data_IF_832387478407
#
_entry.id   IF_832387478407
#
_cell.length_a   1.000
_cell.length_b   1.000
_cell.length_c   1.000
_cell.angle_alpha   90.00
_cell.angle_beta   90.00
_cell.angle_gamma   90.00
#
_symmetry.space_group_name_H-M   'P 1'
#
loop_
_entity.id
_entity.type
_entity.pdbx_description
1 polymer ?
#
# COMPACT_ATOMS: atom_id res chain seq x y z
N UNK A 1 -40.57 27.34 51.82
CA UNK A 1 -39.31 26.98 52.88
C UNK A 1 -38.87 26.09 51.44
N UNK A 2 -37.93 26.22 51.26
CA UNK A 2 -36.81 25.41 50.62
C UNK A 2 -35.84 25.24 51.17
N UNK A 3 -35.64 23.52 51.44
CA UNK A 3 -34.76 22.65 51.84
C UNK A 3 -34.00 22.06 50.57
N UNK A 4 -32.66 22.25 50.40
CA UNK A 4 -31.90 21.71 49.23
C UNK A 4 -30.79 20.77 49.46
N UNK A 5 -29.88 20.12 48.75
CA UNK A 5 -28.96 19.22 49.04
C UNK A 5 -28.20 18.67 48.21
N UNK A 6 -27.01 18.87 48.13
CA UNK A 6 -25.96 18.34 46.88
C UNK A 6 -25.26 17.20 47.68
N UNK A 7 -24.83 16.42 46.59
CA UNK A 7 -23.72 15.29 47.13
C UNK A 7 -22.72 16.24 46.32
N UNK A 8 -21.37 16.71 46.47
CA UNK A 8 -19.94 16.87 46.49
C UNK A 8 -19.30 15.54 46.64
N UNK A 9 -18.22 15.02 45.88
CA UNK A 9 -17.46 13.97 45.78
C UNK A 9 -16.35 14.71 44.83
N UNK A 10 -15.27 14.56 46.18
CA UNK A 10 -14.21 14.99 45.71
C UNK A 10 -13.26 13.78 45.15
N UNK A 11 -11.89 14.44 45.15
CA UNK A 11 -11.02 13.53 43.81
C UNK A 11 -10.93 12.12 44.54
N UNK A 12 -11.17 12.52 46.03
CA UNK A 12 -10.31 11.22 46.73
C UNK A 12 -11.53 10.06 46.85
N UNK A 13 -12.45 10.41 46.32
CA UNK A 13 -13.60 9.56 46.64
C UNK A 13 -14.48 10.01 47.57
N UNK A 14 -13.95 10.86 48.73
CA UNK A 14 -15.00 11.03 49.54
C UNK A 14 -15.84 11.94 49.59
N UNK A 15 -17.21 11.79 50.07
CA UNK A 15 -18.60 12.18 49.67
C UNK A 15 -18.81 12.95 51.17
N UNK A 16 -19.18 14.62 50.23
CA UNK A 16 -19.88 15.70 50.85
C UNK A 16 -21.23 15.87 50.69
N UNK A 17 -21.98 15.96 51.56
CA UNK A 17 -23.24 16.46 51.57
C UNK A 17 -23.54 17.85 52.05
N UNK A 18 -24.02 18.85 50.90
CA UNK A 18 -23.83 20.14 51.00
C UNK A 18 -25.05 20.42 51.49
N UNK A 19 -25.96 21.18 52.32
CA UNK A 19 -27.08 21.24 52.73
C UNK A 19 -27.66 22.78 52.63
N UNK A 20 -28.58 23.73 51.96
CA UNK A 20 -29.17 25.19 52.24
C UNK A 20 -30.81 24.85 52.77
N UNK A 21 -30.61 25.48 53.80
CA UNK A 21 -32.13 26.03 54.20
C UNK A 21 -32.14 27.61 54.15
N UNK A 22 -33.32 27.44 53.19
CA UNK A 22 -34.16 28.98 53.12
C UNK A 22 -34.55 29.14 53.56
N UNK A 23 -35.48 30.21 54.00
CA UNK A 23 -37.10 30.38 54.62
C UNK A 23 -37.14 31.48 53.29
N UNK A 24 -38.72 31.33 52.61
CA UNK A 24 -38.95 31.79 52.19
C UNK A 24 -39.40 33.11 52.59
N UNK A 25 -39.98 33.13 53.59
CA UNK A 25 -40.75 34.40 54.43
C UNK A 25 -39.94 35.35 55.05
N UNK A 26 -39.51 34.50 56.01
CA UNK A 26 -37.73 34.90 57.24
C UNK A 26 -36.96 35.47 56.69
N UNK A 27 -36.43 35.14 55.18
CA UNK A 27 -35.23 35.28 54.51
C UNK A 27 -33.79 34.48 55.83
N UNK A 28 -34.48 33.52 56.21
CA UNK A 28 -33.46 32.93 57.35
C UNK A 28 -32.26 32.17 55.98
N UNK A 29 -30.95 32.25 56.13
CA UNK A 29 -30.32 30.56 55.52
C UNK A 29 -29.57 30.12 56.76
N UNK A 30 -29.98 28.70 56.28
CA UNK A 30 -28.70 28.11 57.38
C UNK A 30 -28.07 27.22 56.02
N UNK A 31 -26.52 27.41 55.83
CA UNK A 31 -25.72 26.04 55.12
C UNK A 31 -24.90 25.39 55.78
N UNK A 32 -25.03 23.89 55.64
CA UNK A 32 -24.30 22.65 56.02
C UNK A 32 -23.35 22.07 55.15
N UNK A 33 -22.31 21.66 55.46
CA UNK A 33 -21.81 20.75 55.02
C UNK A 33 -21.63 19.20 56.24
N UNK A 34 -22.09 18.19 55.67
CA UNK A 34 -21.90 16.75 56.67
C UNK A 34 -22.85 17.32 57.89
N UNK A 35 -23.43 17.45 57.87
CA UNK A 35 -24.44 18.05 58.97
C UNK A 35 -23.36 19.48 60.02
N UNK A 36 -22.55 19.91 59.26
CA UNK A 36 -21.57 20.59 60.05
C UNK A 36 -22.16 22.05 59.45
N UNK A 37 -22.81 22.84 60.43
CA UNK A 37 -23.13 24.46 60.11
C UNK A 37 -21.95 25.04 59.46
N UNK A 38 -21.88 25.51 58.23
CA UNK A 38 -20.64 26.03 57.43
C UNK A 38 -21.41 28.38 57.64
N UNK A 39 -22.38 28.46 57.26
CA UNK A 39 -22.94 29.77 57.11
C UNK A 39 -24.10 29.71 57.92
N UNK A 40 -24.60 30.76 58.51
CA UNK A 40 -25.68 31.50 58.99
C UNK A 40 -25.92 32.85 58.30
N UNK A 41 -27.31 32.91 57.96
CA UNK A 41 -27.41 34.61 57.36
C UNK A 41 -29.16 34.56 57.65
N UNK A 42 -28.92 36.01 57.94
CA UNK A 42 -30.58 36.21 58.18
C UNK A 42 -30.88 37.18 57.39
N UNK A 43 -32.58 37.30 57.14
CA UNK A 43 -33.10 38.48 56.39
C UNK A 43 -32.25 38.51 54.45
N UNK A 44 -32.32 37.31 54.47
CA UNK A 44 -31.57 37.52 52.40
C UNK A 44 -32.86 37.36 51.81
N UNK A 45 -33.21 38.02 51.40
CA UNK A 45 -34.26 38.83 50.11
C UNK A 45 -34.12 38.47 49.02
N UNK A 46 -32.79 38.70 48.30
CA UNK A 46 -32.48 39.01 47.23
C UNK A 46 -31.04 37.76 46.74
N UNK A 47 -30.78 37.82 45.62
CA UNK A 47 -29.58 36.85 45.13
C UNK A 47 -28.52 37.36 45.99
N UNK A 48 -27.85 36.06 46.43
CA UNK A 48 -26.44 36.08 47.02
C UNK A 48 -25.90 34.71 46.62
N UNK A 49 -24.58 34.97 46.89
CA UNK A 49 -23.68 33.59 46.45
C UNK A 49 -22.80 33.83 47.78
N UNK A 50 -22.51 32.39 48.40
CA UNK A 50 -22.15 31.67 49.67
C UNK A 50 -20.69 31.16 49.17
N UNK A 51 -19.42 31.41 49.99
CA UNK A 51 -18.22 30.76 49.27
C UNK A 51 -17.79 30.29 50.16
N UNK A 52 -17.20 28.89 50.19
CA UNK A 52 -16.87 27.89 51.33
C UNK A 52 -15.67 27.04 50.33
N UNK A 53 -14.72 26.36 51.79
CA UNK A 53 -14.13 25.37 51.74
C UNK A 53 -14.55 24.11 51.81
N UNK A 54 -14.58 22.71 50.71
CA UNK A 54 -14.37 21.74 51.16
C UNK A 54 -13.34 21.09 51.17
N UNK A 55 -13.12 20.82 52.02
CA UNK A 55 -10.59 20.69 51.53
C UNK A 55 -10.03 21.91 50.91
N UNK A 56 -9.85 21.09 49.86
CA UNK A 56 -8.90 22.27 49.12
C UNK A 56 -9.45 23.04 48.07
N UNK A 57 -10.94 22.55 48.00
CA UNK A 57 -11.92 23.29 46.50
C UNK A 57 -12.69 24.34 47.18
N UNK A 58 -12.90 25.31 46.71
CA UNK A 58 -13.42 26.41 46.87
C UNK A 58 -15.06 25.82 46.36
N UNK A 59 -15.96 25.98 46.79
CA UNK A 59 -17.39 25.66 46.58
C UNK A 59 -18.29 26.76 47.33
N UNK A 60 -18.80 27.50 45.64
CA UNK A 60 -20.15 28.09 45.56
C UNK A 60 -21.88 28.04 45.84
N UNK A 61 -22.45 28.22 46.92
CA UNK A 61 -23.64 28.17 47.06
C UNK A 61 -24.06 29.72 46.51
N UNK A 62 -25.46 29.31 44.95
CA UNK A 62 -25.60 30.49 44.51
C UNK A 62 -27.76 30.53 45.05
N UNK A 63 -28.05 31.78 45.55
CA UNK A 63 -29.26 31.71 45.72
C UNK A 63 -29.44 32.72 44.89
N UNK A 64 -30.47 32.39 43.52
CA UNK A 64 -30.80 33.75 43.01
C UNK A 64 -32.34 33.85 43.58
N UNK A 65 -32.87 34.93 43.00
CA UNK A 65 -34.55 35.91 43.51
C UNK A 65 -34.73 35.78 42.35
N UNK A 66 -35.87 35.43 42.08
CA UNK A 66 -37.22 34.61 40.90
C UNK A 66 -38.14 35.49 40.99
N UNK A 67 -38.96 35.99 40.17
CA UNK A 67 -40.51 36.73 40.11
C UNK A 67 -41.24 35.73 41.03
N UNK A 68 -40.91 34.61 41.14
CA UNK A 68 -42.31 34.43 41.84
C UNK A 68 -41.39 33.19 43.00
N UNK A 69 -39.93 32.94 43.38
CA UNK A 69 -39.54 32.56 44.40
C UNK A 69 -37.98 32.67 44.33
N UNK A 70 -36.98 31.46 44.67
CA UNK A 70 -35.97 31.47 44.77
C UNK A 70 -35.64 30.40 43.96
N UNK A 71 -34.43 30.54 43.24
CA UNK A 71 -33.63 29.01 42.71
C UNK A 71 -31.80 28.65 43.35
N UNK A 72 -31.89 27.33 43.52
CA UNK A 72 -30.46 27.46 43.83
C UNK A 72 -29.46 26.24 43.00
N UNK A 73 -28.55 26.78 43.10
CA UNK A 73 -27.33 26.67 42.39
C UNK A 73 -25.80 25.87 43.18
N UNK A 74 -25.30 24.86 43.07
CA UNK A 74 -24.26 24.70 43.96
C UNK A 74 -22.76 24.50 42.91
N UNK A 75 -21.81 25.47 43.04
CA UNK A 75 -20.66 24.89 41.73
C UNK A 75 -19.08 24.62 42.64
N UNK A 76 -18.67 24.19 41.80
CA UNK A 76 -16.81 24.37 42.19
C UNK A 76 -16.13 25.36 41.68
N UNK A 77 -15.69 26.40 42.32
CA UNK A 77 -15.26 27.45 41.45
C UNK A 77 -13.59 26.99 41.32
N UNK A 78 -13.64 26.36 39.75
CA UNK A 78 -12.23 26.03 39.10
C UNK A 78 -11.64 27.32 38.28
N UNK A 79 -11.68 28.54 38.33
CA UNK A 79 -11.38 29.63 38.01
C UNK A 79 -10.36 30.10 39.08
N UNK A 80 -10.96 30.52 40.26
CA UNK A 80 -9.91 30.73 41.56
C UNK A 80 -8.88 30.07 41.43
N UNK A 81 -7.78 30.98 42.45
CA UNK A 81 -6.38 30.54 42.17
C UNK A 81 -6.06 29.63 43.32
N UNK A 82 -6.85 28.54 44.12
CA UNK A 82 -6.67 27.38 45.01
C UNK A 82 -5.87 26.25 44.70
N UNK A 83 -4.79 25.74 45.70
CA UNK A 83 -3.88 24.64 45.39
C UNK A 83 -4.37 23.72 44.56
N UNK A 84 -5.84 23.23 44.60
CA UNK A 84 -5.98 22.27 43.40
C UNK A 84 -6.07 22.82 42.26
N UNK A 85 -6.87 23.68 42.08
CA UNK A 85 -6.95 24.38 40.79
C UNK A 85 -5.62 24.47 39.87
N UNK A 86 -4.53 24.80 40.83
CA UNK A 86 -3.05 24.94 40.18
C UNK A 86 -2.19 23.74 39.61
N UNK A 87 -2.69 22.71 40.34
CA UNK A 87 -2.00 21.37 40.32
C UNK A 87 -3.06 20.58 38.84
N UNK A 88 -4.71 21.28 38.79
CA UNK A 88 -5.65 20.55 37.73
C UNK A 88 -4.70 21.31 36.15
N UNK A 89 -4.25 22.68 36.19
CA UNK A 89 -4.14 23.51 35.06
C UNK A 89 -2.37 22.82 34.91
N UNK A 90 -1.78 22.73 35.29
CA UNK A 90 -0.41 21.92 35.18
C UNK A 90 -0.94 20.24 34.68
N UNK A 91 -1.49 19.23 34.81
CA UNK A 91 -2.02 18.54 34.74
C UNK A 91 -2.43 18.58 33.10
N UNK A 92 -3.33 19.42 33.32
CA UNK A 92 -4.21 19.45 31.92
C UNK A 92 -2.89 20.03 30.76
N UNK A 93 -2.07 20.71 31.14
CA UNK A 93 -0.84 21.62 30.09
C UNK A 93 -0.02 20.11 29.84
N UNK A 94 0.16 19.28 30.85
CA UNK A 94 1.04 18.30 30.13
C UNK A 94 0.61 17.41 29.49
N UNK A 95 -0.78 17.14 29.22
CA UNK A 95 -1.87 15.92 28.83
C UNK A 95 -1.96 16.86 27.72
N UNK A 96 -2.42 18.19 27.35
CA UNK A 96 -2.26 19.03 26.48
C UNK A 96 -0.93 18.54 25.21
N UNK A 97 0.14 18.82 25.78
CA UNK A 97 1.21 18.66 24.79
C UNK A 97 1.41 17.18 24.74
N UNK A 98 1.05 16.10 25.42
CA UNK A 98 1.06 14.69 25.00
C UNK A 98 0.12 14.56 23.59
N UNK A 99 -0.90 14.78 23.93
CA UNK A 99 -2.08 14.91 22.58
C UNK A 99 -1.68 15.31 21.28
N UNK A 100 -1.05 16.58 21.41
CA UNK A 100 0.04 17.14 19.88
C UNK A 100 1.02 16.68 19.93
N UNK A 101 1.84 15.90 20.70
CA UNK A 101 3.28 15.13 20.19
C UNK A 101 2.31 13.64 19.86
N UNK A 102 1.42 13.31 20.33
CA UNK A 102 0.97 12.14 20.05
C UNK A 102 0.36 12.14 18.17
N UNK A 103 -0.65 13.05 18.31
CA UNK A 103 -1.57 13.58 16.92
C UNK A 103 0.05 14.04 15.69
N UNK A 104 1.09 15.13 16.15
CA UNK A 104 1.99 14.77 15.19
C UNK A 104 2.35 13.88 14.93
N UNK A 105 3.05 12.94 15.55
CA UNK A 105 3.44 11.45 15.16
C UNK A 105 2.63 10.47 14.49
N UNK A 106 1.35 10.79 14.68
CA UNK A 106 0.57 9.92 13.73
C UNK A 106 1.13 10.14 12.06
N UNK A 107 0.47 11.52 12.53
CA UNK A 107 0.76 12.37 11.11
C UNK A 107 2.14 12.17 9.86
N UNK A 108 3.41 11.98 10.51
CA UNK A 108 4.79 11.57 10.33
C UNK A 108 4.66 10.14 9.91
N UNK A 109 4.05 9.50 10.70
CA UNK A 109 3.95 7.73 10.41
C UNK A 109 2.97 7.67 9.18
N UNK A 110 1.76 8.00 9.31
CA UNK A 110 1.14 8.22 7.65
C UNK A 110 2.10 8.79 6.38
N UNK A 111 2.50 9.89 6.70
CA UNK A 111 2.52 10.60 5.84
C UNK A 111 4.01 9.48 5.28
N UNK A 112 5.08 9.36 5.99
CA UNK A 112 6.33 8.19 5.87
C UNK A 112 5.49 6.98 5.21
N UNK A 113 4.83 6.41 5.36
CA UNK A 113 4.54 5.14 4.49
C UNK A 113 3.87 5.20 3.49
N UNK A 114 3.48 6.81 3.28
CA UNK A 114 2.28 7.28 1.47
C UNK A 114 3.72 6.74 1.16
N UNK A 115 4.23 7.90 1.37
CA UNK A 115 6.09 8.53 0.50
C UNK A 115 6.40 6.98 0.42
N UNK A 116 6.80 6.04 1.28
CA UNK A 116 7.26 4.80 0.82
C UNK A 116 7.09 4.18 -0.05
N UNK A 117 5.88 3.93 -0.17
CA UNK A 117 4.55 3.27 -0.81
C UNK A 117 4.66 3.84 -2.38
N UNK A 118 4.69 5.44 -2.52
CA UNK A 118 5.02 5.60 -3.86
C UNK A 118 6.60 5.15 -4.25
N UNK A 119 7.14 5.49 -3.83
CA UNK A 119 8.72 5.47 -3.78
C UNK A 119 8.95 4.10 -4.43
N UNK A 120 8.29 3.24 -3.50
CA UNK A 120 8.53 1.55 -4.21
C UNK A 120 7.88 1.40 -5.05
N UNK A 121 6.82 1.72 -5.82
CA UNK A 121 5.76 1.36 -6.98
C UNK A 121 6.93 1.67 -8.28
N UNK A 122 6.97 3.37 -8.17
CA UNK A 122 7.77 3.89 -8.78
C UNK A 122 9.21 2.96 -9.39
N UNK A 123 9.77 2.68 -8.65
CA UNK A 123 10.68 1.45 -8.37
C UNK A 123 10.61 0.18 -8.89
N UNK A 124 9.23 -0.40 -8.70
CA UNK A 124 8.78 -1.71 -9.16
C UNK A 124 8.56 -1.44 -10.78
N UNK A 125 7.98 -0.29 -11.24
CA UNK A 125 7.68 0.19 -12.41
C UNK A 125 8.66 0.37 -13.22
N UNK A 126 9.93 1.23 -12.93
CA UNK A 126 10.88 0.45 -13.21
C UNK A 126 11.70 -0.13 -13.95
N UNK A 127 11.75 -1.26 -12.93
CA UNK A 127 12.38 -2.26 -13.52
C UNK A 127 11.60 -3.56 -13.99
N UNK A 128 9.81 -3.48 -13.93
CA UNK A 128 8.95 -4.03 -14.97
C UNK A 128 9.29 -3.64 -16.28
N UNK A 129 9.56 -2.54 -16.89
CA UNK A 129 9.59 -1.74 -17.80
C UNK A 129 11.04 -2.50 -18.38
N UNK A 130 12.00 -2.27 -17.46
CA UNK A 130 13.16 -2.72 -18.06
C UNK A 130 13.40 -4.00 -18.47
N UNK A 131 12.73 -4.75 -17.20
CA UNK A 131 13.13 -6.53 -17.39
C UNK A 131 12.03 -7.44 -18.10
N UNK A 132 11.29 -6.59 -18.99
CA UNK A 132 9.80 -7.01 -20.03
C UNK A 132 10.08 -6.40 -21.33
N UNK A 133 10.29 -5.57 -21.50
CA UNK A 133 10.15 -4.73 -22.91
C UNK A 133 11.61 -3.54 -22.84
N UNK A 134 11.28 -3.32 -24.44
CA UNK A 134 11.49 -2.22 -25.03
C UNK A 134 11.31 -1.03 -25.15
N UNK A 135 11.93 0.50 -24.76
CA UNK A 135 11.28 1.35 -24.22
C UNK A 135 11.57 2.79 -25.51
N UNK A 136 11.21 3.78 -25.90
CA UNK A 136 11.64 4.33 -26.45
C UNK A 136 10.40 5.46 -26.20
N UNK A 137 11.37 6.94 -25.72
CA UNK A 137 10.82 7.87 -25.51
C UNK A 137 9.64 7.87 -24.44
N UNK A 138 9.86 6.64 -23.74
CA UNK A 138 8.88 6.76 -22.02
C UNK A 138 9.14 7.64 -20.96
N UNK A 139 8.24 8.77 -21.37
CA UNK A 139 8.21 9.28 -19.92
C UNK A 139 7.10 8.75 -18.91
N UNK A 140 7.25 8.92 -17.37
CA UNK A 140 5.70 8.44 -16.67
C UNK A 140 4.73 8.73 -17.34
N UNK A 141 4.67 10.21 -17.72
CA UNK A 141 3.17 10.91 -18.36
C UNK A 141 2.88 9.96 -19.55
N UNK A 142 4.42 9.50 -20.39
CA UNK A 142 3.58 8.87 -21.54
C UNK A 142 3.31 7.30 -21.12
N UNK A 143 3.87 6.73 -20.58
CA UNK A 143 2.91 5.72 -19.88
C UNK A 143 1.65 5.60 -19.60
N UNK A 144 1.56 6.61 -19.01
CA UNK A 144 -0.29 6.46 -19.13
C UNK A 144 -0.77 6.98 -19.96
N UNK A 145 -0.09 7.88 -20.95
CA UNK A 145 -0.80 7.83 -22.06
C UNK A 145 -0.94 6.55 -22.94
N UNK A 146 0.05 5.81 -22.98
CA UNK A 146 0.04 4.30 -23.97
C UNK A 146 -1.02 3.54 -23.62
N UNK A 147 -1.19 3.37 -22.22
CA UNK A 147 -1.56 2.81 -20.88
C UNK A 147 -3.32 2.86 -21.41
N UNK A 148 -3.73 4.33 -21.87
CA UNK A 148 -4.93 4.88 -21.96
C UNK A 148 -5.42 4.47 -23.57
N UNK A 149 -4.31 5.30 -24.56
CA UNK A 149 -4.86 5.65 -26.12
C UNK A 149 -3.35 4.97 -26.80
N UNK A 150 -3.14 3.76 -26.14
CA UNK A 150 -2.15 3.03 -27.14
C UNK A 150 -2.51 1.89 -28.34
N UNK A 151 -1.71 1.88 -29.34
CA UNK A 151 -2.96 0.67 -30.05
C UNK A 151 -1.44 0.22 -30.38
N UNK A 152 -1.62 -1.09 -30.75
CA UNK A 152 -0.97 -2.48 -31.01
C UNK A 152 -0.99 -2.91 -32.21
N UNK A 153 0.68 -3.11 -32.73
CA UNK A 153 0.90 -3.84 -33.99
C UNK A 153 2.21 -5.14 -33.82
N UNK A 154 2.39 -5.25 -35.00
CA UNK A 154 3.43 -6.35 -34.10
C UNK A 154 5.08 -5.41 -34.71
N UNK A 155 5.91 -6.06 -33.91
CA UNK A 155 7.30 -5.25 -34.29
C UNK A 155 8.35 -6.55 -34.60
N UNK A 156 9.02 -6.70 -35.74
CA UNK A 156 10.17 -7.55 -35.97
C UNK A 156 11.56 -7.01 -35.43
N UNK A 157 12.17 -8.11 -35.33
CA UNK A 157 13.31 -7.86 -34.60
C UNK A 157 14.09 -8.71 -35.53
N UNK A 158 15.63 -7.67 -36.21
CA UNK A 158 16.53 -8.31 -36.60
C UNK A 158 17.53 -8.37 -36.16
N UNK A 159 18.82 -9.36 -36.23
CA UNK A 159 20.11 -9.06 -35.88
C UNK A 159 21.07 -8.83 -37.10
N UNK A 160 22.05 -8.01 -36.54
CA UNK A 160 22.89 -7.35 -37.60
C UNK A 160 24.50 -7.43 -36.96
N UNK A 161 25.12 -8.10 -37.32
CA UNK A 161 26.39 -8.01 -36.85
C UNK A 161 27.45 -7.59 -37.85
N UNK A 162 27.87 -6.48 -37.13
CA UNK A 162 29.21 -5.52 -38.08
C UNK A 162 30.48 -6.11 -36.92
N UNK A 163 30.87 -5.98 -37.55
CA UNK A 163 33.01 -6.60 -37.29
C UNK A 163 33.39 -6.43 -35.76
N UNK A 164 32.38 -5.40 -34.72
CA UNK A 164 33.14 -5.31 -33.66
C UNK A 164 32.10 -5.26 -32.38
N UNK A 165 30.45 -5.19 -33.16
CA UNK A 165 29.31 -5.29 -32.31
C UNK A 165 27.80 -5.63 -33.15
N UNK A 166 27.36 -6.34 -32.48
CA UNK A 166 26.23 -6.66 -32.74
C UNK A 166 25.12 -5.77 -32.22
N UNK A 167 23.82 -5.81 -33.16
CA UNK A 167 22.88 -4.60 -33.25
C UNK A 167 21.82 -5.79 -33.59
N UNK A 168 20.61 -5.29 -32.65
CA UNK A 168 19.68 -5.91 -32.79
C UNK A 168 18.62 -4.50 -33.50
N UNK A 169 18.26 -4.34 -34.57
CA UNK A 169 16.99 -3.89 -35.16
C UNK A 169 15.99 -4.13 -34.78
N UNK A 170 14.90 -3.25 -34.62
CA UNK A 170 13.19 -3.91 -34.37
C UNK A 170 12.25 -2.45 -35.34
N UNK A 171 11.43 -3.34 -35.68
CA UNK A 171 10.57 -2.39 -36.96
C UNK A 171 9.43 -2.67 -36.94
N UNK A 172 8.38 -1.75 -36.77
CA UNK A 172 7.11 -1.83 -36.98
C UNK A 172 6.28 -0.93 -37.82
N UNK A 173 5.30 -1.17 -38.48
CA UNK A 173 4.35 -0.28 -39.19
C UNK A 173 2.99 0.06 -38.66
N UNK A 174 2.77 1.51 -38.30
CA UNK A 174 1.48 1.67 -37.58
C UNK A 174 -0.02 1.67 -38.34
N UNK A 175 -1.06 1.78 -37.79
CA UNK A 175 -2.46 1.61 -38.72
C UNK A 175 -2.40 2.60 -39.53
N UNK A 176 -1.49 3.71 -40.02
CA UNK A 176 -1.55 4.87 -40.53
C UNK A 176 -0.30 4.79 -41.66
N UNK A 177 0.01 3.35 -41.66
CA UNK A 177 1.21 3.18 -42.72
C UNK A 177 2.70 3.69 -42.19
N UNK A 178 2.66 4.45 -41.29
CA UNK A 178 4.39 4.98 -40.78
C UNK A 178 4.91 3.84 -40.61
N UNK A 179 6.42 3.80 -41.07
CA UNK A 179 7.09 2.64 -40.28
C UNK A 179 7.85 3.21 -39.14
N UNK A 180 8.10 2.98 -37.97
CA UNK A 180 9.09 3.04 -37.19
C UNK A 180 9.64 2.07 -36.54
N UNK A 181 11.39 2.60 -36.65
CA UNK A 181 12.59 1.71 -36.08
C UNK A 181 13.27 2.34 -35.19
N UNK A 182 13.64 1.20 -34.57
CA UNK A 182 15.22 1.51 -33.25
C UNK A 182 15.68 0.45 -33.31
N UNK A 183 17.09 0.42 -32.79
CA UNK A 183 17.87 -0.27 -32.48
C UNK A 183 18.48 -0.50 -31.24
N UNK A 184 19.18 -1.60 -30.25
CA UNK A 184 19.59 -1.96 -29.00
C UNK A 184 20.74 -3.03 -29.60
N UNK A 185 22.37 -2.00 -28.70
CA UNK A 185 23.28 -2.72 -28.66
C UNK A 185 23.27 -4.51 -27.89
N UNK A 186 24.15 -5.65 -28.03
CA UNK A 186 24.08 -6.78 -27.44
C UNK A 186 25.20 -7.01 -27.27
N UNK A 187 25.97 -7.82 -26.43
CA UNK A 187 27.28 -8.23 -25.86
C UNK A 187 27.22 -9.28 -26.80
N UNK A 188 28.56 -9.16 -27.69
CA UNK A 188 29.31 -10.50 -28.08
C UNK A 188 30.05 -11.22 -27.68
N UNK A 189 28.70 -12.34 -26.67
CA UNK A 189 29.22 -13.03 -25.46
C UNK A 189 28.52 -14.22 -26.30
N UNK A 190 27.86 -14.60 -27.41
CA UNK A 190 27.36 -16.10 -27.92
C UNK A 190 25.71 -15.24 -27.61
N UNK A 191 25.20 -16.50 -27.45
CA UNK A 191 23.31 -15.93 -27.75
C UNK A 191 22.64 -14.99 -27.10
N UNK A 192 21.71 -14.37 -28.32
CA UNK A 192 21.17 -12.96 -27.37
C UNK A 192 20.08 -13.62 -26.42
N UNK A 193 20.33 -13.00 -25.42
CA UNK A 193 19.01 -13.37 -23.91
C UNK A 193 18.06 -12.01 -24.05
N UNK A 194 16.77 -12.58 -24.22
CA UNK A 194 15.72 -11.07 -24.26
C UNK A 194 15.81 -10.95 -22.79
N UNK A 195 15.26 -9.95 -22.15
CA UNK A 195 14.40 -9.65 -21.01
C UNK A 195 13.28 -11.00 -20.38
N UNK A 196 12.72 -11.33 -21.19
CA UNK A 196 11.66 -12.16 -20.75
C UNK A 196 12.58 -13.69 -20.68
N UNK A 197 13.96 -13.42 -20.40
CA UNK A 197 15.07 -14.57 -20.43
C UNK A 197 15.06 -15.93 -22.11
N UNK A 198 14.13 -14.88 -22.78
CA UNK A 198 13.84 -16.27 -24.25
C UNK A 198 15.23 -15.91 -25.10
N UNK A 199 16.13 -16.86 -25.69
CA UNK A 199 16.84 -16.69 -27.08
C UNK A 199 16.08 -15.86 -28.06
N UNK A 200 17.40 -14.47 -28.24
CA UNK A 200 16.09 -13.77 -29.49
C UNK A 200 16.69 -14.69 -31.01
N UNK A 201 16.06 -15.29 -32.03
CA UNK A 201 16.34 -15.73 -32.91
C UNK A 201 15.75 -14.11 -34.29
N UNK A 202 16.90 -14.77 -35.20
CA UNK A 202 16.49 -13.46 -36.51
C UNK A 202 14.97 -13.58 -36.99
N UNK A 203 14.59 -12.46 -37.15
CA UNK A 203 12.96 -12.48 -37.36
C UNK A 203 11.95 -12.58 -36.80
N UNK A 204 12.23 -12.57 -35.14
CA UNK A 204 11.17 -13.09 -33.50
C UNK A 204 10.45 -11.40 -33.93
N UNK A 205 9.25 -11.50 -33.42
CA UNK A 205 7.89 -10.96 -33.70
C UNK A 205 7.38 -10.74 -32.26
N UNK A 206 7.06 -9.60 -31.70
CA UNK A 206 6.72 -9.18 -30.35
C UNK A 206 5.45 -7.96 -30.69
N UNK A 207 4.56 -8.14 -29.57
CA UNK A 207 3.51 -7.12 -29.81
C UNK A 207 4.04 -5.82 -28.92
N UNK A 208 3.87 -4.80 -30.11
CA UNK A 208 4.69 -3.41 -29.63
C UNK A 208 3.26 -2.28 -29.31
N UNK A 209 3.04 -1.75 -28.40
CA UNK A 209 2.17 -0.37 -28.10
C UNK A 209 2.67 0.64 -28.56
N UNK A 210 2.22 0.95 -29.46
CA UNK A 210 2.44 2.62 -29.85
C UNK A 210 1.61 3.89 -29.21
N UNK A 211 2.17 4.86 -29.26
CA UNK A 211 0.92 6.55 -28.87
C UNK A 211 0.65 6.66 -30.81
N UNK A 212 -0.84 6.64 -31.02
CA UNK A 212 -1.00 6.85 -31.99
C UNK A 212 -0.59 8.05 -32.88
N UNK A 213 -0.49 9.34 -31.60
CA UNK A 213 -0.40 10.66 -31.84
C UNK A 213 1.31 10.92 -32.01
N UNK A 214 1.55 10.16 -31.78
CA UNK A 214 3.48 10.00 -31.80
C UNK A 214 4.12 8.74 -31.54
N UNK A 215 4.15 7.93 -32.71
CA UNK A 215 4.75 6.84 -32.85
C UNK A 215 5.85 6.15 -32.08
N UNK A 216 6.39 7.45 -32.94
CA UNK A 216 8.18 7.21 -31.64
C UNK A 216 7.91 6.50 -30.05
N UNK A 217 6.72 6.68 -29.46
CA UNK A 217 6.31 6.63 -27.79
C UNK A 217 6.49 5.24 -28.14
N UNK A 218 7.17 4.30 -28.19
CA UNK A 218 6.44 3.05 -27.70
C UNK A 218 7.11 2.22 -26.71
N UNK A 219 6.42 1.03 -26.72
CA UNK A 219 6.98 -0.04 -25.59
C UNK A 219 6.80 -1.71 -26.60
N UNK A 220 7.73 -2.15 -27.36
CA UNK A 220 7.90 -3.82 -27.04
C UNK A 220 7.47 -4.83 -26.00
N UNK A 221 6.55 -5.73 -26.21
CA UNK A 221 6.35 -6.07 -25.17
C UNK A 221 6.88 -7.59 -25.26
N UNK A 222 7.96 -7.95 -24.93
CA UNK A 222 8.64 -9.35 -24.44
C UNK A 222 8.05 -10.66 -24.14
N UNK A 223 6.58 -10.27 -23.39
CA UNK A 223 6.02 -11.06 -22.54
C UNK A 223 4.39 -11.60 -24.00
N UNK A 224 4.75 -11.07 -24.98
CA UNK A 224 3.48 -10.84 -26.18
C UNK A 224 4.41 -11.62 -27.28
N UNK A 225 5.03 -12.53 -27.53
CA UNK A 225 5.42 -13.26 -28.80
C UNK A 225 4.41 -13.16 -29.79
N UNK A 226 4.68 -12.77 -31.44
CA UNK A 226 3.89 -13.68 -32.67
C UNK A 226 3.28 -14.89 -32.44
N UNK A 227 2.53 -15.44 -33.29
CA UNK A 227 2.24 -16.86 -33.48
C UNK A 227 3.39 -17.85 -33.73
N UNK A 228 4.40 -17.07 -34.62
CA UNK A 228 5.36 -17.54 -35.51
C UNK A 228 6.38 -18.11 -34.60
N UNK A 229 6.66 -17.00 -33.41
CA UNK A 229 8.02 -16.88 -32.80
C UNK A 229 7.11 -17.57 -31.66
N UNK A 230 6.68 -17.72 -31.14
CA UNK A 230 6.00 -18.78 -30.02
C UNK A 230 5.83 -20.60 -30.98
N UNK A 231 6.05 -20.78 -32.31
CA UNK A 231 5.98 -21.95 -33.07
C UNK A 231 7.41 -22.31 -32.88
N UNK A 232 8.61 -21.23 -33.27
CA UNK A 232 10.18 -21.11 -33.13
C UNK A 232 10.20 -21.70 -31.98
N UNK A 233 10.04 -21.17 -30.84
CA UNK A 233 9.89 -21.42 -29.22
C UNK A 233 10.12 -23.05 -28.89
N UNK A 234 8.55 -23.17 -29.33
CA UNK A 234 8.24 -24.89 -29.28
C UNK A 234 8.81 -25.79 -29.80
N UNK A 235 9.86 -24.99 -31.45
CA UNK A 235 10.32 -26.19 -31.99
C UNK A 235 11.81 -26.66 -30.74
N UNK A 236 12.24 -25.01 -30.78
CA UNK A 236 13.62 -25.28 -29.43
C UNK A 236 13.75 -25.95 -28.31
N UNK A 237 12.80 -25.29 -28.09
CA UNK A 237 12.25 -26.74 -26.64
C UNK A 237 12.40 -28.32 -26.65
N UNK A 238 11.47 -28.35 -28.56
CA UNK A 238 11.47 -29.95 -28.26
C UNK A 238 12.82 -30.70 -28.70
N UNK A 239 13.83 -29.24 -29.34
CA UNK A 239 15.15 -29.69 -29.84
C UNK A 239 15.79 -30.14 -28.19
N UNK A 240 15.58 -29.12 -27.55
CA UNK A 240 16.34 -29.16 -26.64
C UNK A 240 15.88 -30.75 -25.71
N UNK A 241 14.71 -31.11 -25.48
CA UNK A 241 14.16 -32.30 -24.97
C UNK A 241 14.82 -33.41 -25.76
N UNK A 242 14.72 -33.32 -26.47
CA UNK A 242 15.15 -34.55 -27.74
C UNK A 242 16.63 -35.01 -27.47
N UNK A 243 17.62 -33.66 -27.53
CA UNK A 243 19.06 -33.77 -27.30
C UNK A 243 19.20 -34.32 -25.34
N UNK A 244 18.48 -33.73 -24.85
CA UNK A 244 18.73 -34.01 -22.91
C UNK A 244 18.11 -35.56 -22.77
N UNK A 245 17.61 -36.37 -23.61
CA UNK A 245 16.95 -37.53 -23.31
C UNK A 245 17.15 -38.02 -25.14
N UNK A 246 18.21 -38.98 -25.07
CA UNK A 246 18.66 -39.52 -26.36
C UNK A 246 17.88 -41.03 -26.80
N UNK A 247 17.80 -41.25 -25.03
CA UNK A 247 17.38 -42.68 -25.18
C UNK A 247 15.75 -42.74 -25.72
N UNK A 248 14.96 -41.67 -25.54
CA UNK A 248 13.38 -41.15 -25.27
C UNK A 248 13.66 -41.29 -26.89
N UNK A 249 11.94 -41.80 -27.37
CA UNK A 249 11.56 -41.35 -28.92
C UNK A 249 11.51 -40.20 -28.75
N UNK A 250 11.37 -39.48 -30.62
CA UNK A 250 11.46 -38.45 -31.06
C UNK A 250 10.04 -37.72 -30.82
N UNK A 251 8.68 -38.81 -30.57
CA UNK A 251 7.83 -38.23 -30.27
C UNK A 251 7.85 -37.66 -28.79
N UNK A 252 8.53 -37.93 -27.97
CA UNK A 252 8.57 -37.91 -26.34
C UNK A 252 8.82 -36.36 -25.92
N UNK A 253 9.74 -35.67 -26.85
CA UNK A 253 10.22 -34.24 -26.62
C UNK A 253 9.24 -33.23 -27.49
N UNK A 254 8.73 -33.76 -27.78
CA UNK A 254 7.34 -32.84 -28.61
C UNK A 254 6.46 -32.83 -27.79
N UNK A 255 5.86 -34.25 -26.96
CA UNK A 255 4.52 -34.23 -26.12
C UNK A 255 4.98 -33.44 -25.10
N UNK A 256 6.27 -33.16 -24.35
CA UNK A 256 7.21 -32.81 -23.13
C UNK A 256 6.57 -31.30 -23.80
N UNK A 257 7.17 -30.66 -24.68
CA UNK A 257 7.10 -29.59 -25.04
C UNK A 257 5.68 -28.87 -25.43
N UNK A 258 4.83 -29.21 -26.07
CA UNK A 258 2.87 -28.98 -25.84
C UNK A 258 2.60 -29.16 -24.48
N UNK A 259 3.18 -29.86 -23.61
CA UNK A 259 2.51 -29.84 -22.61
C UNK A 259 2.73 -28.98 -21.62
N UNK A 260 4.12 -28.58 -21.30
CA UNK A 260 4.34 -27.56 -20.84
C UNK A 260 3.84 -25.93 -21.04
N UNK A 261 3.90 -26.12 -22.85
CA UNK A 261 2.82 -25.23 -23.32
C UNK A 261 1.45 -24.97 -22.77
N UNK A 262 0.86 -25.90 -22.63
CA UNK A 262 -0.50 -25.77 -22.64
C UNK A 262 -0.84 -26.23 -20.84
N UNK A 263 0.27 -26.29 -20.08
CA UNK A 263 -0.15 -26.08 -19.05
C UNK A 263 0.62 -25.62 -18.00
N UNK A 264 1.58 -25.16 -18.39
CA UNK A 264 2.40 -23.99 -17.80
C UNK A 264 2.59 -22.64 -18.24
N UNK A 265 2.36 -22.65 -19.52
CA UNK A 265 1.97 -21.48 -20.66
C UNK A 265 3.55 -21.23 -21.19
N UNK A 266 3.47 -20.49 -22.24
CA UNK A 266 4.77 -20.20 -23.12
C UNK A 266 5.83 -19.97 -22.82
N UNK A 267 6.10 -19.69 -21.64
CA UNK A 267 6.84 -18.89 -20.96
C UNK A 267 7.99 -20.15 -20.24
N UNK A 268 7.27 -21.15 -19.89
CA UNK A 268 8.07 -22.66 -19.32
C UNK A 268 8.41 -23.56 -20.40
N UNK A 269 8.52 -22.61 -21.79
CA UNK A 269 9.40 -23.72 -22.80
C UNK A 269 10.85 -22.84 -22.82
N UNK A 270 10.98 -21.61 -22.22
CA UNK A 270 12.40 -21.33 -22.09
C UNK A 270 13.10 -21.93 -20.90
N UNK A 271 12.52 -22.66 -19.78
CA UNK A 271 12.68 -23.56 -18.67
C UNK A 271 13.38 -24.76 -19.15
N UNK A 272 12.37 -25.66 -20.77
CA UNK A 272 13.31 -26.35 -21.65
C UNK A 272 14.04 -26.22 -22.37
N UNK A 273 14.33 -25.15 -23.30
CA UNK A 273 15.41 -24.51 -23.78
C UNK A 273 17.02 -24.55 -23.09
N UNK A 274 16.69 -24.15 -21.86
CA UNK A 274 17.61 -23.64 -20.75
C UNK A 274 18.05 -24.62 -20.37
N UNK A 275 17.92 -25.89 -20.37
CA UNK A 275 17.33 -27.07 -19.31
C UNK A 275 18.55 -27.41 -18.95
N UNK A 276 19.89 -27.39 -19.70
CA UNK A 276 21.63 -27.70 -19.51
C UNK A 276 22.69 -26.41 -18.89
N UNK A 277 21.76 -25.04 -19.15
CA UNK A 277 22.45 -23.55 -19.06
C UNK A 277 22.49 -23.32 -17.60
N UNK A 278 23.43 -22.74 -16.91
CA UNK A 278 23.64 -22.04 -15.40
C UNK A 278 23.17 -21.19 -15.23
N UNK A 279 22.73 -20.88 -14.12
CA UNK A 279 22.09 -19.62 -13.58
C UNK A 279 22.49 -18.36 -13.83
N UNK A 280 23.98 -18.71 -14.02
CA UNK A 280 24.70 -17.22 -14.55
C UNK A 280 24.48 -16.87 -15.70
N UNK A 281 23.85 -17.52 -16.90
CA UNK A 281 24.09 -17.22 -17.73
C UNK A 281 22.17 -17.23 -18.41
N UNK A 282 21.99 -17.36 -17.41
CA UNK A 282 20.35 -16.99 -17.56
C UNK A 282 19.64 -17.13 -16.21
N UNK A 283 19.39 -15.75 -16.00
CA UNK A 283 19.41 -16.20 -14.05
C UNK A 283 17.64 -16.71 -14.10
N UNK A 284 16.65 -15.94 -15.38
CA UNK A 284 15.00 -16.39 -15.09
C UNK A 284 15.18 -18.37 -15.87
N UNK A 285 15.64 -18.48 -16.59
CA UNK A 285 15.29 -19.35 -16.99
C UNK A 285 16.64 -20.61 -17.30
N UNK A 286 16.73 -21.64 -16.48
CA UNK A 286 18.28 -22.44 -16.11
C UNK A 286 17.92 -23.88 -16.01
N UNK A 287 18.96 -24.64 -15.81
CA UNK A 287 18.88 -25.94 -15.16
C UNK A 287 18.00 -26.15 -14.02
N UNK A 288 18.13 -25.17 -12.72
CA UNK A 288 16.96 -25.02 -11.64
C UNK A 288 15.65 -24.49 -11.88
N UNK A 289 15.60 -24.11 -12.84
CA UNK A 289 14.49 -23.70 -13.05
C UNK A 289 13.59 -24.97 -13.95
N UNK A 290 14.06 -25.30 -14.66
CA UNK A 290 13.82 -26.59 -15.20
C UNK A 290 13.88 -27.79 -14.60
N UNK A 291 14.30 -28.26 -13.46
CA UNK A 291 14.10 -28.92 -12.38
C UNK A 291 12.70 -28.64 -11.68
N UNK A 292 13.10 -27.53 -10.88
CA UNK A 292 11.66 -27.24 -10.61
C UNK A 292 10.53 -27.66 -11.37
N UNK A 293 10.12 -27.22 -13.09
CA UNK A 293 9.23 -27.15 -13.98
C UNK A 293 9.01 -28.41 -13.86
N UNK A 294 10.09 -29.60 -14.13
CA UNK A 294 9.52 -30.82 -13.85
C UNK A 294 9.42 -31.77 -12.93
N UNK A 295 10.11 -31.23 -11.61
CA UNK A 295 9.30 -32.34 -10.50
C UNK A 295 8.35 -31.34 -9.70
N UNK A 296 7.68 -30.58 -10.28
CA UNK A 296 6.34 -30.39 -10.03
C UNK A 296 5.44 -31.77 -9.93
N UNK A 297 5.01 -31.80 -8.61
CA UNK A 297 3.86 -33.18 -8.66
C UNK A 297 3.06 -33.53 -9.49
N UNK A 298 1.86 -32.45 -9.81
CA UNK A 298 0.91 -32.00 -10.98
C UNK A 298 1.54 -32.11 -12.42
N UNK A 299 2.37 -31.43 -12.78
CA UNK A 299 3.29 -31.73 -14.20
C UNK A 299 3.84 -32.79 -14.33
N UNK A 300 4.16 -33.24 -13.37
CA UNK A 300 5.60 -34.64 -13.51
C UNK A 300 4.23 -35.84 -13.65
N UNK A 301 3.19 -35.68 -13.59
CA UNK A 301 2.11 -36.64 -13.51
C UNK A 301 1.08 -36.74 -14.78
N UNK A 302 1.05 -35.53 -15.57
CA UNK A 302 1.06 -34.64 -16.68
C UNK A 302 1.54 -35.85 -17.65
N UNK A 303 2.95 -35.45 -17.77
CA UNK A 303 4.11 -36.00 -18.18
C UNK A 303 3.83 -37.66 -18.46
N UNK A 304 4.09 -38.01 -17.36
CA UNK A 304 3.70 -39.60 -16.81
C UNK A 304 2.73 -40.15 -17.52
N UNK A 305 1.29 -38.99 -17.73
CA UNK A 305 0.18 -39.63 -18.39
C UNK A 305 -0.03 -39.77 -19.94
N UNK A 306 0.74 -38.92 -20.56
CA UNK A 306 0.80 -38.13 -21.66
C UNK A 306 1.64 -38.29 -22.78
N UNK A 307 2.77 -38.69 -21.99
CA UNK A 307 3.85 -38.37 -23.02
C UNK A 307 4.72 -39.61 -22.17
N UNK A 308 4.48 -40.84 -21.48
CA UNK A 308 5.20 -42.14 -21.48
C UNK A 308 5.26 -43.26 -22.59
N UNK A 309 4.26 -43.11 -23.46
CA UNK A 309 4.41 -43.99 -24.50
C UNK A 309 4.38 -43.63 -25.95
N UNK A 310 4.62 -41.96 -26.16
CA UNK A 310 4.88 -41.17 -27.35
C UNK A 310 6.23 -41.67 -27.85
#
# INVERSE_FOLDING_TARGET
MAQVSWVYLDDFGGQHRVGLYHGDRSGHVLLHCDLRVVQVDFSVRESRTYSFFVEDELCEVRIFKEKTGFSYDFNVNKEVDTPRNRLRKADESRNRKYMIFLALGLVLSVTGIFLGLRWWNQQQQAERLSGSSLTSGLSPEAAGMLDAEGKTTLAELYIVSDALQRKVFYGFTTAGDSQVSGYFYVPDTGQIILPNGFPLNDRDAFTVRYLPSSPRIHQVEFEQPAAQTLATYLEMARKAEVRAHPEATPGHGLCVAKNTLKHKGWHQLADLIFQSTPPAQNPKHNRDSYLRLVRDPEFANVLKRECWDQ
#
